data_IF_419010682212
#
_entry.id   IF_419010682212
#
_cell.length_a   1.000
_cell.length_b   1.000
_cell.length_c   1.000
_cell.angle_alpha   90.00
_cell.angle_beta   90.00
_cell.angle_gamma   90.00
#
_symmetry.space_group_name_H-M   'P 1'
#
loop_
_entity.id
_entity.type
_entity.pdbx_description
1 polymer ?
#
# COMPACT_ATOMS: atom_id res chain seq x y z
N UNK A 1 100.20 3.80 -1.36
CA UNK A 1 99.29 4.35 -0.29
C UNK A 1 98.41 5.27 -0.77
N UNK A 2 97.25 4.84 -0.20
CA UNK A 2 95.76 4.71 0.20
C UNK A 2 94.81 4.74 -0.74
N UNK A 3 93.39 5.47 -0.86
CA UNK A 3 92.24 4.38 -0.46
C UNK A 3 91.23 4.36 -1.35
N UNK A 4 90.26 3.74 -1.37
CA UNK A 4 88.62 3.15 -0.80
C UNK A 4 87.83 4.14 -2.25
N UNK A 5 87.21 3.08 -2.94
CA UNK A 5 85.83 3.12 -2.92
C UNK A 5 84.65 4.34 -3.49
N UNK A 6 83.95 3.57 -3.96
CA UNK A 6 82.19 3.53 -4.46
C UNK A 6 81.40 4.01 -5.94
N UNK A 7 81.19 3.01 -6.29
CA UNK A 7 79.48 3.85 -7.34
C UNK A 7 78.49 3.86 -6.50
N UNK A 8 77.86 4.97 -6.95
CA UNK A 8 76.33 4.23 -7.35
C UNK A 8 75.63 5.64 -7.63
N UNK A 9 74.57 4.98 -8.69
CA UNK A 9 73.41 5.49 -9.46
C UNK A 9 72.33 6.82 -8.94
N UNK A 10 72.07 7.52 -10.18
CA UNK A 10 71.03 8.35 -10.46
C UNK A 10 70.18 7.45 -11.26
N UNK A 11 68.27 8.07 -10.16
CA UNK A 11 67.04 7.91 -10.45
C UNK A 11 66.84 7.55 -11.95
N UNK A 12 65.44 6.77 -12.31
CA UNK A 12 64.53 7.08 -12.75
C UNK A 12 63.49 5.89 -12.67
N UNK A 13 62.04 6.22 -12.73
CA UNK A 13 60.80 5.31 -13.09
C UNK A 13 60.70 4.74 -14.07
N UNK A 14 60.05 3.50 -13.63
CA UNK A 14 58.72 3.16 -14.06
C UNK A 14 58.23 1.52 -14.60
N UNK A 15 57.76 0.67 -13.55
CA UNK A 15 56.11 0.12 -14.02
C UNK A 15 55.45 -1.05 -13.47
N UNK A 16 54.80 0.01 -12.97
CA UNK A 16 53.43 -0.85 -12.39
C UNK A 16 52.83 -1.55 -13.34
N UNK A 17 53.21 -2.85 -13.42
CA UNK A 17 52.12 -4.25 -12.91
C UNK A 17 53.04 -5.48 -13.36
N UNK A 18 52.69 -5.67 -12.15
CA UNK A 18 53.05 -8.00 -12.09
C UNK A 18 51.52 -8.12 -11.10
N UNK A 19 50.81 -8.72 -11.98
CA UNK A 19 50.18 -9.74 -11.32
C UNK A 19 50.51 -10.98 -10.23
N UNK A 20 49.60 -10.89 -9.17
CA UNK A 20 49.95 -12.33 -8.67
C UNK A 20 49.47 -13.54 -8.92
N UNK A 21 50.64 -14.32 -8.89
CA UNK A 21 50.35 -15.61 -9.11
C UNK A 21 50.73 -16.80 -8.16
N UNK A 22 49.49 -17.92 -8.78
CA UNK A 22 50.17 -18.86 -8.22
C UNK A 22 51.22 -19.81 -7.80
N UNK A 23 51.22 -21.00 -6.79
CA UNK A 23 52.71 -21.68 -7.02
C UNK A 23 52.90 -22.69 -8.37
N UNK A 24 51.72 -22.90 -9.25
CA UNK A 24 51.91 -23.15 -10.52
C UNK A 24 51.90 -22.14 -11.57
N UNK A 25 52.08 -21.34 -11.64
CA UNK A 25 52.83 -19.55 -12.31
C UNK A 25 51.17 -19.60 -13.08
N UNK A 26 50.21 -20.09 -12.29
CA UNK A 26 48.75 -19.11 -12.90
C UNK A 26 48.35 -18.11 -12.85
N UNK A 27 47.86 -16.81 -13.98
CA UNK A 27 47.56 -15.72 -13.25
C UNK A 27 46.13 -15.90 -12.07
N UNK A 28 46.61 -15.41 -10.52
CA UNK A 28 45.16 -15.09 -9.92
C UNK A 28 44.84 -13.81 -9.81
N UNK A 29 43.71 -14.05 -11.14
CA UNK A 29 42.98 -12.69 -11.54
C UNK A 29 41.88 -13.18 -10.26
N UNK A 30 41.82 -11.73 -9.80
CA UNK A 30 41.43 -11.45 -8.62
C UNK A 30 39.38 -11.58 -9.05
N UNK A 31 38.78 -12.61 -9.18
CA UNK A 31 37.28 -12.28 -8.91
C UNK A 31 36.76 -12.23 -7.97
N UNK A 32 37.15 -11.49 -7.12
CA UNK A 32 36.43 -10.93 -5.93
C UNK A 32 35.12 -9.70 -6.43
N UNK A 33 35.41 -9.53 -7.61
CA UNK A 33 34.21 -8.43 -8.31
C UNK A 33 33.05 -9.61 -8.63
N UNK A 34 33.38 -10.84 -9.27
CA UNK A 34 32.61 -11.33 -9.58
C UNK A 34 31.74 -12.44 -8.56
N UNK A 35 32.25 -12.71 -7.11
CA UNK A 35 31.16 -12.82 -6.11
C UNK A 35 30.21 -11.83 -5.96
N UNK A 36 30.50 -10.16 -5.82
CA UNK A 36 29.60 -9.37 -5.03
C UNK A 36 28.57 -9.61 -6.38
N UNK A 37 28.86 -9.86 -8.04
CA UNK A 37 28.16 -9.09 -8.77
C UNK A 37 27.05 -10.42 -8.59
N UNK A 38 27.44 -12.27 -8.76
CA UNK A 38 26.28 -13.63 -8.41
C UNK A 38 25.72 -12.90 -7.02
N UNK A 39 26.50 -12.25 -6.07
CA UNK A 39 25.23 -12.45 -4.64
C UNK A 39 24.37 -11.30 -5.18
N UNK A 40 24.21 -10.62 -5.48
CA UNK A 40 23.60 -9.46 -6.09
C UNK A 40 22.28 -10.06 -7.20
N UNK A 41 23.23 -10.62 -8.38
CA UNK A 41 21.91 -11.58 -9.12
C UNK A 41 21.65 -12.45 -8.27
N UNK A 42 21.72 -13.22 -7.19
CA UNK A 42 21.04 -14.17 -6.71
C UNK A 42 19.39 -13.51 -5.64
N UNK A 43 20.09 -12.57 -4.97
CA UNK A 43 19.06 -11.39 -4.06
C UNK A 43 18.53 -11.31 -5.17
N UNK A 44 18.62 -10.57 -6.21
CA UNK A 44 17.53 -10.14 -7.37
C UNK A 44 16.74 -11.10 -7.98
N UNK A 45 17.23 -11.87 -8.07
CA UNK A 45 16.64 -13.30 -8.89
C UNK A 45 15.30 -13.67 -7.42
N UNK A 46 15.50 -14.32 -6.38
CA UNK A 46 15.23 -14.56 -5.14
C UNK A 46 14.03 -13.63 -4.53
N UNK A 47 14.45 -12.08 -4.85
CA UNK A 47 13.74 -10.79 -4.63
C UNK A 47 12.39 -10.45 -6.34
N UNK A 48 12.95 -10.65 -6.80
CA UNK A 48 11.70 -10.96 -8.28
C UNK A 48 11.18 -12.39 -7.98
N UNK A 49 11.43 -13.57 -7.72
CA UNK A 49 10.43 -14.52 -7.61
C UNK A 49 9.60 -14.21 -6.53
N UNK A 50 10.06 -13.67 -5.44
CA UNK A 50 9.10 -13.21 -4.51
C UNK A 50 7.94 -12.17 -4.85
N UNK A 51 8.56 -11.42 -5.49
CA UNK A 51 7.88 -9.88 -6.51
C UNK A 51 6.79 -10.79 -6.97
N UNK A 52 7.06 -12.02 -8.28
CA UNK A 52 6.21 -12.38 -9.01
C UNK A 52 5.17 -12.83 -7.90
N UNK A 53 5.52 -13.79 -7.01
CA UNK A 53 4.53 -14.28 -6.55
C UNK A 53 3.28 -13.69 -5.79
N UNK A 54 4.11 -12.41 -5.37
CA UNK A 54 3.21 -10.71 -4.70
C UNK A 54 2.22 -10.60 -5.68
N UNK A 55 2.22 -9.93 -7.12
CA UNK A 55 1.79 -10.01 -8.39
C UNK A 55 1.03 -10.85 -8.85
N UNK A 56 1.00 -12.06 -8.54
CA UNK A 56 0.22 -13.16 -9.35
C UNK A 56 -1.55 -13.12 -8.28
N UNK A 57 -1.02 -13.21 -6.47
CA UNK A 57 -2.35 -12.75 -5.98
C UNK A 57 -2.95 -10.99 -6.28
N UNK A 58 -2.32 -10.31 -5.98
CA UNK A 58 -2.64 -9.30 -7.15
C UNK A 58 -3.87 -9.07 -8.07
N UNK A 59 -2.88 -9.79 -9.29
CA UNK A 59 -3.68 -10.16 -10.49
C UNK A 59 -5.19 -10.67 -10.26
N UNK A 60 -4.90 -12.17 -9.41
CA UNK A 60 -6.18 -12.80 -8.87
C UNK A 60 -7.27 -11.88 -8.54
N UNK A 61 -7.12 -10.73 -7.89
CA UNK A 61 -8.06 -10.51 -6.76
C UNK A 61 -8.29 -9.29 -7.82
N UNK A 62 -7.97 -8.38 -8.57
CA UNK A 62 -8.71 -7.47 -9.44
C UNK A 62 -9.75 -8.44 -10.59
N UNK A 63 -9.29 -9.81 -11.44
CA UNK A 63 -9.96 -10.15 -11.70
C UNK A 63 -10.81 -11.11 -11.46
N UNK A 64 -10.68 -11.41 -10.09
CA UNK A 64 -11.89 -11.61 -9.03
C UNK A 64 -12.95 -10.58 -8.89
N UNK A 65 -12.58 -9.28 -8.29
CA UNK A 65 -13.35 -7.77 -8.52
C UNK A 65 -13.80 -7.28 -9.85
N UNK A 66 -13.16 -7.66 -11.28
CA UNK A 66 -13.82 -7.54 -12.67
C UNK A 66 -15.38 -8.19 -13.12
N UNK A 67 -14.51 -9.78 -12.45
CA UNK A 67 -15.66 -10.71 -12.54
C UNK A 67 -16.97 -10.37 -11.46
N UNK A 68 -16.52 -10.26 -10.18
CA UNK A 68 -17.79 -9.60 -9.59
C UNK A 68 -18.63 -8.48 -10.09
N UNK A 69 -17.89 -7.71 -10.31
CA UNK A 69 -18.71 -6.29 -11.22
C UNK A 69 -19.75 -6.58 -12.09
N UNK A 70 -19.12 -7.59 -13.03
CA UNK A 70 -20.23 -7.40 -14.85
C UNK A 70 -21.11 -8.36 -13.77
N UNK A 71 -20.92 -9.78 -13.03
CA UNK A 71 -22.04 -10.33 -12.26
C UNK A 71 -23.17 -9.52 -11.65
N UNK A 72 -22.64 -8.55 -10.54
CA UNK A 72 -23.60 -8.03 -9.84
C UNK A 72 -24.37 -6.68 -10.91
N UNK A 73 -23.76 -6.71 -11.52
CA UNK A 73 -24.08 -5.08 -12.73
C UNK A 73 -25.38 -6.16 -13.32
N UNK A 74 -25.42 -7.52 -13.38
CA UNK A 74 -25.77 -8.63 -14.94
C UNK A 74 -27.51 -8.64 -13.90
N UNK A 75 -26.92 -8.97 -12.91
CA UNK A 75 -27.99 -9.14 -11.41
C UNK A 75 -28.99 -7.81 -11.52
N UNK A 76 -28.82 -6.68 -10.82
CA UNK A 76 -29.40 -5.86 -10.28
C UNK A 76 -29.59 -4.27 -10.96
N UNK A 77 -28.91 -4.35 -12.03
CA UNK A 77 -29.57 -2.84 -13.11
C UNK A 77 -30.54 -3.39 -13.48
N UNK A 78 -30.88 -4.59 -14.12
CA UNK A 78 -32.56 -4.69 -14.54
C UNK A 78 -33.60 -4.19 -13.86
N UNK A 79 -33.24 -4.92 -12.15
CA UNK A 79 -34.43 -5.08 -11.11
C UNK A 79 -34.24 -3.33 -10.59
N UNK A 80 -32.99 -2.95 -10.53
CA UNK A 80 -33.14 -1.32 -10.12
C UNK A 80 -33.73 -0.61 -11.41
N UNK A 81 -33.71 -0.68 -12.79
CA UNK A 81 -34.85 0.00 -13.63
C UNK A 81 -36.59 -0.43 -13.77
N UNK A 82 -36.72 -1.40 -13.12
CA UNK A 82 -38.07 -2.09 -12.71
C UNK A 82 -38.57 -1.31 -11.38
N UNK A 83 -37.99 -1.57 -10.29
CA UNK A 83 -38.19 -1.08 -9.25
C UNK A 83 -38.46 0.81 -9.43
N UNK A 84 -37.44 1.34 -10.12
CA UNK A 84 -37.33 2.62 -9.69
C UNK A 84 -38.78 3.02 -10.74
N UNK A 85 -39.41 2.37 -11.59
CA UNK A 85 -40.72 2.70 -12.62
C UNK A 85 -41.73 1.99 -11.60
N UNK A 86 -41.85 1.32 -10.85
CA UNK A 86 -42.73 0.62 -10.09
C UNK A 86 -43.31 1.81 -9.00
N UNK A 87 -41.89 2.61 -8.39
CA UNK A 87 -41.85 3.39 -7.68
C UNK A 87 -42.32 4.70 -7.53
N UNK A 88 -42.11 5.00 -8.65
CA UNK A 88 -42.35 6.51 -9.60
C UNK A 88 -43.52 6.14 -10.14
N UNK A 89 -44.97 5.10 -10.80
CA UNK A 89 -45.62 5.06 -10.55
C UNK A 89 -46.69 5.01 -9.31
N UNK A 90 -46.41 4.77 -8.22
CA UNK A 90 -47.11 5.05 -6.83
C UNK A 90 -47.24 6.33 -6.35
N UNK A 91 -45.85 6.90 -6.79
CA UNK A 91 -45.59 8.71 -6.30
C UNK A 91 -46.75 9.49 -6.66
N UNK A 92 -46.64 9.29 -8.44
CA UNK A 92 -47.39 9.58 -9.34
C UNK A 92 -48.63 9.12 -9.05
N UNK A 93 -49.14 8.34 -8.80
CA UNK A 93 -50.45 8.58 -8.16
C UNK A 93 -50.71 8.82 -6.88
N UNK A 94 -50.15 9.08 -5.94
CA UNK A 94 -50.43 9.64 -4.63
C UNK A 94 -50.30 10.81 -4.79
N UNK A 95 -49.65 11.50 -5.36
CA UNK A 95 -49.13 13.49 -5.82
C UNK A 95 -50.45 13.36 -6.29
N UNK A 96 -51.22 12.84 -7.77
CA UNK A 96 -52.60 13.20 -8.19
C UNK A 96 -53.80 13.26 -7.03
N UNK A 97 -53.58 11.60 -6.67
CA UNK A 97 -54.42 12.00 -5.21
C UNK A 97 -54.58 12.99 -4.67
N UNK A 98 -53.44 13.83 -4.16
CA UNK A 98 -53.44 14.66 -2.78
C UNK A 98 -53.34 15.76 -3.33
N UNK A 99 -53.15 16.41 -4.64
CA UNK A 99 -53.22 17.16 -5.44
C UNK A 99 -54.74 17.34 -5.80
N UNK A 100 -55.56 16.61 -5.98
CA UNK A 100 -57.21 16.53 -5.68
C UNK A 100 -57.62 16.74 -4.59
N UNK A 101 -57.44 16.41 -3.79
CA UNK A 101 -57.55 16.72 -2.55
C UNK A 101 -57.53 18.05 -1.97
N UNK A 102 -56.35 18.40 -2.14
CA UNK A 102 -56.07 20.00 -2.05
C UNK A 102 -56.63 20.90 -2.53
N UNK A 103 -57.32 20.29 -4.03
CA UNK A 103 -57.80 21.55 -4.81
C UNK A 103 -59.14 21.47 -4.23
N UNK A 104 -59.90 20.08 -3.56
CA UNK A 104 -60.77 20.01 -3.46
C UNK A 104 -61.27 20.82 -2.04
N UNK A 105 -60.31 20.92 -1.05
CA UNK A 105 -60.02 21.78 0.19
C UNK A 105 -60.06 22.97 -0.31
N UNK A 106 -59.57 23.47 -0.94
CA UNK A 106 -59.53 24.69 -1.64
C UNK A 106 -60.82 25.23 -2.21
N UNK A 107 -61.22 24.52 -3.02
CA UNK A 107 -62.96 24.81 -3.95
C UNK A 107 -64.32 24.66 -2.43
N UNK A 108 -63.54 24.35 -1.69
CA UNK A 108 -65.39 23.46 -0.73
C UNK A 108 -65.76 25.03 -0.27
N UNK A 109 -65.06 26.03 -0.23
CA UNK A 109 -66.14 27.08 0.19
C UNK A 109 -66.20 27.31 1.77
N UNK A 110 -65.49 26.91 2.38
CA UNK A 110 -65.38 27.06 3.68
C UNK A 110 -64.47 28.19 4.34
N UNK A 111 -64.30 28.52 5.42
CA UNK A 111 -63.69 29.34 5.80
C UNK A 111 -62.02 29.72 5.93
N UNK A 112 -61.12 30.29 5.33
CA UNK A 112 -59.76 30.63 5.27
C UNK A 112 -59.39 29.36 7.05
N UNK A 113 -59.99 29.91 7.66
CA UNK A 113 -58.79 28.91 8.86
C UNK A 113 -59.38 27.29 8.61
N UNK A 114 -60.61 26.71 8.56
CA UNK A 114 -60.98 25.35 8.19
C UNK A 114 -59.83 24.62 7.03
N UNK A 115 -60.04 25.62 5.92
CA UNK A 115 -58.91 25.99 4.37
C UNK A 115 -57.39 24.73 4.81
N UNK A 116 -57.10 26.31 5.50
CA UNK A 116 -55.63 25.81 6.06
C UNK A 116 -55.28 24.46 6.75
N UNK A 117 -56.42 24.66 7.92
CA UNK A 117 -56.25 22.90 8.48
C UNK A 117 -56.47 22.05 7.98
N UNK A 118 -56.94 22.17 7.20
CA UNK A 118 -57.41 20.73 6.12
C UNK A 118 -56.33 20.49 5.39
N UNK A 119 -55.70 21.54 4.67
CA UNK A 119 -54.65 21.46 3.58
C UNK A 119 -53.46 21.39 3.85
N UNK A 120 -53.17 22.19 5.37
CA UNK A 120 -52.04 21.48 6.16
C UNK A 120 -52.10 19.42 6.73
N UNK A 121 -53.06 19.30 6.97
CA UNK A 121 -53.37 17.82 7.01
C UNK A 121 -52.99 17.09 5.91
N UNK A 122 -53.74 17.23 4.74
CA UNK A 122 -53.88 16.84 3.59
C UNK A 122 -51.60 16.97 3.02
N UNK A 123 -51.05 17.67 3.07
CA UNK A 123 -49.66 18.15 3.04
C UNK A 123 -48.72 17.11 4.07
N UNK A 124 -49.09 17.24 5.35
CA UNK A 124 -48.70 16.28 6.31
C UNK A 124 -48.42 14.87 5.68
N UNK A 125 -49.73 14.20 5.37
CA UNK A 125 -50.04 12.52 4.91
C UNK A 125 -48.99 12.68 3.61
N UNK A 126 -49.38 13.80 2.54
CA UNK A 126 -48.81 13.40 1.37
C UNK A 126 -46.90 13.48 1.35
N UNK A 127 -46.50 14.24 2.76
CA UNK A 127 -44.89 14.48 3.30
C UNK A 127 -44.65 12.93 3.69
N UNK A 128 -45.54 12.47 4.84
CA UNK A 128 -45.11 11.10 5.34
C UNK A 128 -45.14 10.00 4.48
N UNK A 129 -45.72 10.02 3.66
CA UNK A 129 -46.09 8.91 2.04
C UNK A 129 -44.92 9.60 1.54
N UNK A 130 -44.46 10.26 0.93
CA UNK A 130 -43.46 10.12 0.26
C UNK A 130 -42.04 9.83 0.73
N UNK A 131 -41.76 10.51 2.31
CA UNK A 131 -40.74 10.06 3.00
C UNK A 131 -40.77 8.04 3.54
N UNK A 132 -42.11 7.93 3.13
CA UNK A 132 -42.38 6.38 3.32
C UNK A 132 -41.89 5.62 2.59
N UNK A 133 -41.81 6.95 0.90
CA UNK A 133 -41.79 5.80 -0.69
C UNK A 133 -39.76 5.80 -0.63
N UNK A 134 -39.11 6.90 0.14
CA UNK A 134 -37.87 7.00 0.15
C UNK A 134 -37.49 7.38 -1.61
N UNK A 135 -38.57 7.94 -2.10
CA UNK A 135 -38.27 8.25 -4.20
C UNK A 135 -37.85 10.22 -3.77
N UNK A 136 -37.03 10.38 -4.75
CA UNK A 136 -36.82 12.01 -4.63
C UNK A 136 -37.95 12.08 -5.79
N UNK A 137 -38.50 13.01 -5.51
CA UNK A 137 -39.29 13.80 -6.88
C UNK A 137 -38.29 14.30 -8.36
N UNK A 138 -37.24 14.99 -7.84
CA UNK A 138 -36.06 14.49 -8.94
C UNK A 138 -35.29 13.79 -10.06
N UNK A 139 -36.11 12.32 -9.58
CA UNK A 139 -35.08 11.14 -9.81
C UNK A 139 -36.13 10.69 -11.15
N UNK A 140 -35.23 10.62 -12.00
CA UNK A 140 -35.35 10.49 -13.81
C UNK A 140 -35.61 8.99 -14.03
N UNK A 141 -36.37 7.98 -14.39
CA UNK A 141 -36.03 6.68 -13.77
C UNK A 141 -35.42 6.15 -15.04
N UNK A 142 -35.57 6.89 -16.45
CA UNK A 142 -35.10 7.39 -18.38
C UNK A 142 -33.42 7.15 -18.31
N UNK A 143 -32.86 8.21 -17.43
CA UNK A 143 -31.34 7.92 -17.22
C UNK A 143 -30.48 6.77 -16.30
N UNK A 144 -31.01 5.64 -15.86
CA UNK A 144 -30.61 4.46 -15.70
C UNK A 144 -29.97 3.79 -16.44
N UNK A 145 -30.89 3.72 -17.81
CA UNK A 145 -30.37 3.35 -19.24
C UNK A 145 -29.15 3.84 -19.31
N UNK A 146 -28.84 4.79 -18.87
CA UNK A 146 -27.34 5.64 -19.22
C UNK A 146 -26.53 4.98 -18.68
N UNK A 147 -25.31 4.48 -19.38
CA UNK A 147 -24.12 4.17 -18.51
C UNK A 147 -23.68 4.47 -17.02
N UNK A 148 -23.66 5.99 -17.15
CA UNK A 148 -23.46 6.36 -15.19
C UNK A 148 -24.90 6.66 -14.52
N UNK A 149 -26.01 6.78 -14.97
CA UNK A 149 -27.48 6.71 -14.29
C UNK A 149 -27.84 6.24 -13.44
N UNK A 150 -27.13 4.63 -13.35
CA UNK A 150 -27.57 3.52 -12.98
C UNK A 150 -26.71 3.71 -11.39
N UNK A 151 -26.94 3.04 -10.13
CA UNK A 151 -26.96 2.51 -9.07
C UNK A 151 -25.49 1.12 -8.81
N UNK A 152 -25.98 0.53 -10.37
CA UNK A 152 -25.29 -0.72 -10.86
C UNK A 152 -24.75 -0.61 -11.45
N UNK A 153 -24.07 0.82 -12.08
CA UNK A 153 -22.83 1.06 -13.36
C UNK A 153 -22.01 -0.12 -12.95
N UNK A 154 -20.94 0.38 -14.07
CA UNK A 154 -19.63 -0.57 -13.76
C UNK A 154 -18.48 -0.35 -13.02
N UNK A 155 -18.44 1.01 -12.79
CA UNK A 155 -17.63 1.21 -11.39
C UNK A 155 -17.93 1.01 -10.17
N UNK A 156 -19.32 1.09 -10.16
CA UNK A 156 -20.02 1.61 -8.41
C UNK A 156 -20.10 -0.60 -8.42
N UNK A 157 -20.46 -1.04 -9.55
CA UNK A 157 -20.28 -2.54 -9.07
C UNK A 157 -19.34 -2.97 -8.62
N UNK A 158 -18.06 -2.34 -9.51
CA UNK A 158 -16.56 -2.68 -9.11
C UNK A 158 -16.37 -1.93 -7.77
N UNK A 159 -16.56 -1.16 -7.37
CA UNK A 159 -16.18 -0.52 -6.09
C UNK A 159 -17.14 -1.23 -4.81
N UNK A 160 -18.17 -1.62 -5.29
CA UNK A 160 -19.20 -2.21 -4.55
C UNK A 160 -18.51 -3.66 -3.73
N UNK A 161 -18.22 -4.73 -5.34
CA UNK A 161 -16.99 -5.57 -4.81
C UNK A 161 -15.99 -5.40 -3.63
N UNK A 162 -14.93 -4.65 -4.56
CA UNK A 162 -13.94 -4.32 -3.51
C UNK A 162 -14.50 -3.97 -2.12
N UNK A 163 -15.64 -3.15 -1.89
CA UNK A 163 -15.93 -2.83 -0.19
C UNK A 163 -16.49 -4.24 0.57
N UNK A 164 -17.01 -5.00 -0.11
CA UNK A 164 -17.09 -6.45 0.15
C UNK A 164 -16.29 -7.12 0.83
N UNK A 165 -14.89 -7.40 -0.04
CA UNK A 165 -14.14 -8.18 0.03
C UNK A 165 -12.89 -7.37 0.93
N UNK A 166 -12.74 -6.10 0.89
CA UNK A 166 -12.60 -5.78 2.13
C UNK A 166 -13.35 -5.36 3.13
N UNK A 167 -14.30 -5.94 3.35
CA UNK A 167 -15.10 -6.13 4.56
C UNK A 167 -15.50 -4.21 5.18
N UNK A 168 -15.07 -3.67 4.05
CA UNK A 168 -15.73 -1.55 4.16
C UNK A 168 -17.54 -2.01 4.64
N UNK A 169 -17.93 -2.67 3.46
CA UNK A 169 -18.78 -2.58 3.08
C UNK A 169 -20.39 -1.19 3.52
N UNK A 170 -20.05 0.02 2.93
CA UNK A 170 -20.51 1.21 2.99
C UNK A 170 -22.23 1.03 3.20
N UNK A 171 -22.54 -0.42 2.71
CA UNK A 171 -23.80 -0.33 2.24
C UNK A 171 -24.70 0.92 1.17
N UNK A 172 -24.20 2.42 0.55
CA UNK A 172 -25.02 2.93 -0.37
C UNK A 172 -24.79 2.36 -1.18
N UNK A 173 -24.64 0.97 -2.07
CA UNK A 173 -25.24 0.23 -3.10
C UNK A 173 -25.40 -1.56 -2.39
N UNK A 174 -26.15 -1.83 -2.72
CA UNK A 174 -26.46 -3.20 -1.97
C UNK A 174 -27.47 -3.99 -2.77
N UNK A 175 -27.19 -5.32 -2.94
CA UNK A 175 -28.20 -6.22 -3.65
C UNK A 175 -29.63 -6.43 -3.14
N UNK A 176 -30.87 -5.61 -3.65
CA UNK A 176 -31.93 -5.51 -3.73
C UNK A 176 -32.68 -7.36 -3.57
N UNK A 177 -32.31 -7.75 -4.73
CA UNK A 177 -33.04 -8.98 -5.42
C UNK A 177 -32.63 -10.22 -4.13
N UNK A 178 -33.52 -11.40 -4.50
CA UNK A 178 -33.23 -12.27 -3.56
C UNK A 178 -32.08 -12.97 -3.93
N UNK A 179 -32.09 -12.93 -5.43
CA UNK A 179 -30.34 -13.99 -5.89
C UNK A 179 -29.36 -13.17 -5.53
N UNK A 180 -28.97 -11.73 -5.87
CA UNK A 180 -28.61 -10.43 -5.70
C UNK A 180 -27.83 -11.13 -4.18
N UNK A 181 -28.82 -11.29 -3.43
CA UNK A 181 -28.06 -11.57 -2.04
C UNK A 181 -27.65 -12.87 -1.58
N UNK A 182 -28.18 -14.06 -2.26
CA UNK A 182 -27.66 -15.40 -1.73
C UNK A 182 -26.18 -15.80 -2.89
N UNK A 183 -25.95 -15.17 -3.56
CA UNK A 183 -24.99 -14.57 -4.73
C UNK A 183 -23.73 -13.94 -3.96
N UNK A 184 -24.47 -12.79 -3.16
CA UNK A 184 -23.80 -12.02 -2.34
C UNK A 184 -22.43 -12.97 -1.23
N UNK A 185 -23.60 -13.77 -0.46
CA UNK A 185 -23.26 -14.67 0.81
C UNK A 185 -21.96 -15.51 -0.05
N UNK A 186 -22.03 -16.12 -1.21
CA UNK A 186 -21.14 -17.24 -1.58
C UNK A 186 -20.05 -16.26 -2.33
N UNK A 187 -20.28 -15.00 -2.80
CA UNK A 187 -18.92 -14.40 -3.11
C UNK A 187 -18.40 -13.98 -2.22
N UNK A 188 -18.49 -13.68 -1.18
CA UNK A 188 -17.73 -13.01 0.22
C UNK A 188 -16.75 -14.67 0.74
N UNK A 189 -17.51 -15.78 0.56
CA UNK A 189 -16.72 -16.98 1.03
C UNK A 189 -15.17 -17.34 0.58
N UNK A 190 -14.70 -17.07 -0.92
CA UNK A 190 -13.38 -16.96 -1.33
C UNK A 190 -12.75 -15.59 -1.30
N UNK A 191 -13.82 -14.44 -1.36
CA UNK A 191 -13.48 -13.14 -1.66
C UNK A 191 -12.59 -12.58 -0.69
N UNK A 192 -13.11 -13.20 1.16
CA UNK A 192 -12.59 -12.22 1.91
C UNK A 192 -10.68 -13.00 2.38
N UNK A 193 -10.88 -14.36 2.38
CA UNK A 193 -9.73 -14.84 2.47
C UNK A 193 -8.50 -14.41 0.97
N UNK A 194 -8.73 -14.55 0.05
CA UNK A 194 -8.20 -14.08 -1.34
C UNK A 194 -7.69 -12.37 -0.84
N UNK A 195 -8.33 -11.44 -0.15
CA UNK A 195 -7.65 -9.95 0.14
C UNK A 195 -7.10 -10.09 1.73
N UNK A 196 -6.97 -11.03 2.24
CA UNK A 196 -6.31 -10.92 3.89
C UNK A 196 -4.61 -11.99 2.85
N UNK A 197 -4.91 -12.95 2.03
CA UNK A 197 -3.55 -13.24 1.31
C UNK A 197 -2.71 -12.12 0.33
N UNK A 198 -3.52 -11.40 0.04
CA UNK A 198 -3.48 -9.86 -0.91
C UNK A 198 -2.73 -9.03 0.29
N UNK A 199 -3.41 -8.58 1.20
CA UNK A 199 -3.04 -7.78 2.41
C UNK A 199 -1.65 -8.32 3.26
N UNK A 200 -1.87 -9.50 3.42
CA UNK A 200 -0.22 -10.22 3.83
C UNK A 200 1.18 -9.67 3.10
N UNK A 201 0.80 -10.21 1.73
CA UNK A 201 1.63 -10.29 0.66
C UNK A 201 2.17 -8.56 0.15
N UNK A 202 1.18 -7.61 0.66
CA UNK A 202 1.46 -6.38 0.20
C UNK A 202 2.25 -5.31 1.63
N UNK A 203 1.76 -6.46 2.89
CA UNK A 203 2.25 -5.84 3.89
C UNK A 203 3.81 -6.39 4.16
N UNK A 204 4.05 -7.60 3.91
CA UNK A 204 5.46 -7.90 3.27
C UNK A 204 6.26 -6.95 2.67
N UNK A 205 5.94 -6.64 1.31
CA UNK A 205 6.32 -5.29 0.44
C UNK A 205 6.70 -4.27 1.12
N UNK A 206 6.22 -3.59 1.72
CA UNK A 206 5.74 -2.83 2.77
C UNK A 206 6.54 -2.33 3.99
N UNK A 207 6.54 -3.48 4.47
CA UNK A 207 8.00 -3.90 5.54
C UNK A 207 9.30 -3.61 5.42
N UNK A 208 9.61 -4.38 3.80
CA UNK A 208 10.93 -4.70 3.48
C UNK A 208 11.27 -3.08 2.51
N UNK A 209 10.03 -1.76 2.17
CA UNK A 209 10.39 -1.18 1.62
C UNK A 209 10.68 -0.14 2.98
N UNK A 210 9.57 -0.27 4.37
CA UNK A 210 9.75 0.68 5.10
C UNK A 210 11.41 0.02 6.01
N UNK A 211 11.84 -0.85 5.92
CA UNK A 211 13.00 -1.43 6.44
C UNK A 211 14.14 -1.20 5.54
N UNK A 212 14.45 -0.48 4.60
CA UNK A 212 15.36 -0.44 3.33
C UNK A 212 15.05 1.73 3.06
N UNK A 213 14.27 1.60 4.12
CA UNK A 213 13.98 3.59 3.61
C UNK A 213 14.90 3.99 5.16
N UNK A 214 14.73 2.98 6.15
CA UNK A 214 14.72 2.94 7.28
C UNK A 214 16.65 2.99 7.55
N UNK A 215 17.38 1.91 7.17
CA UNK A 215 18.35 1.37 7.22
C UNK A 215 19.06 2.80 6.17
N UNK A 216 18.76 2.78 4.61
CA UNK A 216 19.12 4.94 4.13
C UNK A 216 19.65 5.64 4.93
N UNK A 217 18.30 5.85 5.34
CA UNK A 217 18.22 6.84 6.50
C UNK A 217 18.80 7.00 7.66
N UNK A 218 18.94 5.67 8.41
CA UNK A 218 19.63 5.79 9.48
C UNK A 218 20.87 4.82 9.85
N UNK A 219 21.33 3.50 8.82
CA UNK A 219 22.41 3.02 8.40
C UNK A 219 23.52 2.97 7.79
N UNK A 220 23.06 4.05 6.89
CA UNK A 220 23.75 4.56 5.81
C UNK A 220 25.12 5.55 6.27
N UNK A 221 25.33 6.03 6.90
CA UNK A 221 26.20 6.35 8.06
C UNK A 221 26.76 5.49 9.06
N UNK A 222 25.88 4.75 9.89
CA UNK A 222 26.57 3.82 10.88
C UNK A 222 27.24 2.68 10.45
N UNK A 223 26.69 2.04 9.54
CA UNK A 223 27.27 1.02 9.20
C UNK A 223 28.16 0.38 7.74
N UNK A 224 28.40 1.49 6.93
CA UNK A 224 29.69 2.39 6.61
C UNK A 224 30.88 2.73 7.64
N UNK A 225 30.44 3.19 8.37
CA UNK A 225 31.54 3.39 9.30
C UNK A 225 32.01 1.86 10.32
N UNK A 226 30.87 1.17 10.71
CA UNK A 226 31.47 -0.15 10.92
C UNK A 226 32.14 -0.90 10.61
N UNK A 227 31.88 -1.33 9.00
CA UNK A 227 32.19 -2.21 8.23
C UNK A 227 33.45 -1.24 7.81
N UNK A 228 34.16 -0.18 7.67
CA UNK A 228 35.68 0.75 7.82
C UNK A 228 36.18 0.04 8.30
N UNK A 229 35.51 0.16 9.96
CA UNK A 229 36.12 0.45 11.59
C UNK A 229 36.72 -1.40 11.68
N UNK A 230 35.68 -2.51 10.78
CA UNK A 230 35.81 -3.56 11.22
C UNK A 230 37.41 -4.28 10.19
N UNK A 231 37.49 -3.60 9.02
CA UNK A 231 37.90 -4.02 7.70
C UNK A 231 39.68 -3.26 8.26
N UNK A 232 39.62 -2.24 8.84
CA UNK A 232 40.52 -1.49 9.44
C UNK A 232 41.16 -2.53 10.87
N UNK A 233 40.71 -2.76 11.62
CA UNK A 233 41.02 -3.59 12.63
C UNK A 233 41.68 -5.23 12.13
N UNK A 234 41.15 -6.00 11.01
CA UNK A 234 41.99 -6.97 10.10
C UNK A 234 43.16 -6.32 9.80
N UNK A 235 43.11 -5.59 8.78
CA UNK A 235 44.55 -5.18 8.54
C UNK A 235 45.76 -4.82 9.18
N UNK A 236 45.20 -3.75 10.69
CA UNK A 236 46.26 -3.89 11.88
C UNK A 236 46.71 -5.21 12.17
N UNK A 237 46.06 -6.64 12.44
CA UNK A 237 46.52 -7.49 13.17
C UNK A 237 47.44 -7.96 12.18
N UNK A 238 46.83 -8.33 10.96
CA UNK A 238 47.79 -8.46 9.70
C UNK A 238 49.00 -7.91 9.43
N UNK A 239 48.80 -6.36 9.69
CA UNK A 239 50.49 -5.78 9.86
C UNK A 239 51.28 -6.77 11.13
N UNK A 240 50.54 -6.02 12.23
CA UNK A 240 51.45 -6.80 13.53
C UNK A 240 52.14 -7.93 13.08
N UNK A 241 50.99 -9.17 13.02
CA UNK A 241 51.56 -10.72 12.50
C UNK A 241 52.74 -10.44 11.41
N UNK A 242 52.85 -9.86 10.62
CA UNK A 242 54.04 -9.71 9.82
C UNK A 242 55.00 -8.93 10.03
N UNK A 243 54.96 -7.83 10.95
CA UNK A 243 56.07 -7.33 11.86
C UNK A 243 56.63 -8.33 12.48
N UNK A 244 55.88 -9.22 13.16
CA UNK A 244 56.45 -10.33 14.40
C UNK A 244 56.85 -11.59 13.87
N UNK A 245 56.40 -12.12 13.01
CA UNK A 245 57.32 -12.91 11.64
C UNK A 245 58.46 -12.80 11.05
N UNK A 246 58.57 -10.95 10.68
CA UNK A 246 59.82 -10.68 10.41
C UNK A 246 60.95 -10.78 11.35
N UNK A 247 60.35 -10.29 12.82
CA UNK A 247 61.56 -10.39 13.81
C UNK A 247 62.05 -11.72 14.63
N UNK A 248 60.83 -12.45 13.84
CA UNK A 248 61.51 -13.99 13.80
C UNK A 248 62.05 -14.41 13.42
N UNK A 249 62.54 -13.99 12.11
CA UNK A 249 63.09 -14.34 10.95
C UNK A 249 64.50 -13.85 10.82
N UNK A 250 64.36 -12.54 11.38
CA UNK A 250 65.74 -11.58 11.80
C UNK A 250 66.81 -12.37 12.43
N UNK A 251 65.36 -12.44 13.72
CA UNK A 251 66.62 -13.30 14.73
C UNK A 251 67.07 -14.33 14.53
N UNK A 252 66.33 -15.39 13.88
CA UNK A 252 67.02 -17.03 13.26
C UNK A 252 67.85 -16.64 12.67
N UNK A 253 67.94 -15.41 11.42
CA UNK A 253 69.29 -15.40 10.22
C UNK A 253 70.58 -14.90 11.31
N UNK A 254 70.41 -13.67 12.27
CA UNK A 254 71.48 -13.38 12.88
C UNK A 254 72.03 -14.63 13.84
N UNK A 255 71.39 -15.12 14.13
CA UNK A 255 71.61 -17.05 14.96
C UNK A 255 72.71 -18.09 14.18
N UNK A 256 71.62 -18.22 12.38
CA UNK A 256 72.46 -19.09 11.50
C UNK A 256 73.64 -18.40 11.16
N UNK A 257 73.52 -17.28 10.94
CA UNK A 257 74.77 -16.39 9.91
C UNK A 257 74.43 -16.29 8.67
N UNK A 258 72.94 -16.46 8.32
CA UNK A 258 72.29 -16.41 6.99
C UNK A 258 72.36 -14.98 6.94
N UNK A 259 72.12 -14.29 5.21
CA UNK A 259 71.79 -13.01 4.72
C UNK A 259 70.58 -12.78 5.24
N UNK A 260 69.85 -11.81 5.91
CA UNK A 260 68.52 -11.57 6.03
C UNK A 260 67.69 -11.36 4.87
N UNK A 261 66.43 -12.03 4.75
CA UNK A 261 66.20 -12.32 3.20
C UNK A 261 65.46 -11.42 3.30
N UNK A 262 65.26 -10.32 1.88
CA UNK A 262 64.48 -9.41 1.51
C UNK A 262 62.79 -9.15 1.82
N UNK A 263 62.07 -8.32 1.79
CA UNK A 263 60.65 -8.69 2.93
C UNK A 263 59.83 -8.94 1.70
N UNK A 264 59.58 -10.15 1.36
CA UNK A 264 58.42 -10.63 0.73
C UNK A 264 56.75 -9.98 1.51
N UNK A 265 55.80 -9.89 1.22
CA UNK A 265 54.51 -10.04 1.32
C UNK A 265 53.72 -11.35 1.58
N UNK A 266 53.79 -11.16 2.40
CA UNK A 266 53.26 -13.06 2.62
C UNK A 266 52.22 -12.56 2.39
N UNK A 267 51.58 -13.50 1.40
CA UNK A 267 50.61 -13.83 1.22
C UNK A 267 49.83 -14.51 1.83
N UNK A 268 48.89 -13.60 3.05
CA UNK A 268 48.11 -14.97 3.84
C UNK A 268 46.74 -15.68 2.95
N UNK A 269 47.24 -16.74 2.81
CA UNK A 269 45.87 -17.26 2.08
C UNK A 269 44.54 -17.62 3.32
N UNK A 270 43.16 -17.30 3.09
CA UNK A 270 42.46 -17.44 4.19
C UNK A 270 41.71 -18.74 3.13
N UNK A 271 41.56 -20.16 4.15
CA UNK A 271 40.69 -21.51 4.10
C UNK A 271 39.14 -20.58 3.51
N UNK A 272 38.99 -20.91 2.55
CA UNK A 272 37.43 -20.31 2.17
C UNK A 272 36.23 -21.80 1.93
N UNK A 273 36.50 -22.82 2.57
CA UNK A 273 35.52 -24.08 2.25
C UNK A 273 35.15 -24.38 3.70
N UNK A 274 35.09 -23.61 4.86
CA UNK A 274 34.02 -23.61 6.15
C UNK A 274 33.15 -22.80 6.42
N UNK A 275 33.58 -21.84 5.19
CA UNK A 275 32.81 -20.13 5.53
C UNK A 275 31.47 -20.21 4.38
N UNK A 276 30.76 -21.01 3.88
CA UNK A 276 29.72 -20.68 3.02
C UNK A 276 28.21 -21.23 3.62
N UNK A 277 28.46 -22.15 4.89
CA UNK A 277 27.52 -22.55 5.68
C UNK A 277 27.13 -21.57 6.72
N UNK A 278 28.40 -21.27 7.45
CA UNK A 278 28.28 -20.02 8.57
C UNK A 278 27.99 -18.46 7.58
N UNK A 279 28.16 -18.58 6.82
CA UNK A 279 27.33 -16.91 6.01
C UNK A 279 25.96 -16.95 5.66
N UNK A 280 25.67 -18.41 5.36
CA UNK A 280 24.04 -18.56 4.41
C UNK A 280 23.81 -18.53 6.58
N UNK A 281 23.75 -19.13 7.42
CA UNK A 281 23.38 -19.05 9.47
C UNK A 281 23.50 -17.75 9.49
N UNK A 282 24.43 -16.05 9.31
CA UNK A 282 25.00 -15.35 9.67
C UNK A 282 23.92 -14.63 9.23
N UNK A 283 23.22 -15.09 7.26
CA UNK A 283 22.43 -14.23 6.73
C UNK A 283 21.16 -14.48 7.06
N UNK A 284 20.55 -15.57 7.80
CA UNK A 284 19.56 -16.14 8.25
C UNK A 284 19.14 -15.30 9.50
N UNK A 285 20.07 -15.48 10.69
CA UNK A 285 20.21 -14.82 11.67
C UNK A 285 20.27 -13.50 11.40
N UNK A 286 20.59 -12.37 10.62
CA UNK A 286 20.20 -10.98 10.32
C UNK A 286 19.33 -10.82 9.69
N UNK A 287 18.20 -12.03 8.85
CA UNK A 287 17.53 -11.41 8.14
C UNK A 287 16.28 -12.02 10.18
N UNK A 288 16.39 -12.82 10.46
CA UNK A 288 15.83 -12.88 11.79
C UNK A 288 15.46 -11.86 12.63
N UNK A 289 16.76 -11.33 12.92
CA UNK A 289 17.18 -10.80 13.86
C UNK A 289 16.35 -8.71 12.92
N UNK A 290 16.39 -8.92 11.83
CA UNK A 290 15.49 -7.71 11.54
C UNK A 290 14.09 -7.94 11.38
N UNK A 291 13.67 -8.94 12.16
CA UNK A 291 12.09 -9.16 12.07
C UNK A 291 12.02 -8.64 13.71
N UNK A 292 12.73 -9.18 14.81
CA UNK A 292 12.72 -8.71 16.28
C UNK A 292 13.41 -7.49 16.36
N UNK A 293 13.90 -6.39 14.99
CA UNK A 293 14.20 -5.46 15.44
C UNK A 293 12.65 -4.32 15.31
N UNK A 294 11.92 -4.60 16.03
CA UNK A 294 10.58 -3.82 15.58
C UNK A 294 11.01 -2.45 15.57
N UNK A 295 10.07 -2.24 14.10
CA UNK A 295 9.72 -1.11 13.41
C UNK A 295 9.83 0.06 14.53
N UNK A 296 10.34 1.10 14.49
CA UNK A 296 10.16 2.42 15.54
C UNK A 296 8.91 2.65 15.91
N UNK A 297 7.62 2.91 16.36
CA UNK A 297 6.25 3.18 17.03
C UNK A 297 6.53 4.81 16.21
N UNK A 298 7.69 5.49 16.45
CA UNK A 298 7.11 6.94 15.53
C UNK A 298 7.26 6.95 14.52
N UNK A 299 8.06 5.52 13.49
CA UNK A 299 7.80 5.66 12.20
C UNK A 299 6.23 5.36 11.27
N UNK A 300 5.81 4.14 12.16
CA UNK A 300 4.42 4.10 12.19
C UNK A 300 3.47 4.90 12.13
N UNK A 301 3.66 5.79 13.12
CA UNK A 301 2.94 6.71 13.35
C UNK A 301 2.60 7.98 12.44
N UNK A 302 3.69 8.20 12.06
CA UNK A 302 4.73 9.07 10.72
C UNK A 302 3.50 8.77 8.82
N UNK A 303 3.94 7.48 9.04
CA UNK A 303 3.18 6.66 7.79
C UNK A 303 1.96 6.90 7.67
N UNK A 304 0.89 6.78 9.43
CA UNK A 304 -0.50 6.98 9.43
C UNK A 304 -0.83 8.21 8.85
N UNK A 305 -0.06 9.46 9.67
CA UNK A 305 -0.05 10.83 9.87
C UNK A 305 -0.52 10.82 8.27
N UNK A 306 0.66 10.56 7.29
CA UNK A 306 0.96 10.52 5.91
C UNK A 306 -0.06 10.34 5.21
N UNK A 307 -0.63 9.05 5.26
CA UNK A 307 -1.57 8.58 4.68
C UNK A 307 -2.59 9.34 4.84
N UNK A 308 -3.03 10.22 6.24
CA UNK A 308 -4.33 10.63 6.04
C UNK A 308 -4.22 11.39 5.89
N UNK A 309 -3.07 12.71 5.90
CA UNK A 309 -2.90 14.11 4.84
C UNK A 309 -2.93 13.63 3.66
N UNK A 310 -2.80 12.56 3.25
CA UNK A 310 -2.60 12.33 1.57
C UNK A 310 -3.92 11.72 0.76
N UNK A 311 -5.01 11.34 2.00
CA UNK A 311 -6.30 11.02 1.50
C UNK A 311 -7.45 12.77 1.57
N UNK A 312 -7.01 13.51 2.75
CA UNK A 312 -7.50 14.57 3.17
C UNK A 312 -7.28 15.33 2.02
N UNK A 313 -6.37 15.68 1.38
CA UNK A 313 -5.80 16.45 -0.30
C UNK A 313 -6.56 15.72 -1.17
N UNK A 314 -6.43 14.23 -1.78
CA UNK A 314 -6.56 13.98 -2.75
C UNK A 314 -8.32 13.80 -2.53
N UNK A 315 -8.60 13.03 -1.88
CA UNK A 315 -10.44 13.45 -1.81
C UNK A 315 -11.02 14.74 -1.94
N UNK A 316 -10.07 15.86 -1.34
CA UNK A 316 -10.48 17.10 -1.68
C UNK A 316 -10.73 17.32 -3.11
N UNK A 317 -9.42 17.81 -4.10
CA UNK A 317 -9.48 17.54 -5.24
C UNK A 317 -10.37 16.69 -6.26
N UNK A 318 -10.48 15.12 -5.80
CA UNK A 318 -11.89 14.55 -6.68
C UNK A 318 -12.84 15.30 -6.25
N UNK A 319 -13.93 15.28 -4.83
CA UNK A 319 -14.87 15.85 -4.69
C UNK A 319 -15.18 17.32 -4.27
N UNK A 320 -15.27 17.72 -5.35
CA UNK A 320 -15.30 19.88 -5.20
C UNK A 320 -15.98 19.93 -3.82
N UNK A 321 -17.14 19.43 -3.06
CA UNK A 321 -18.20 19.41 -2.28
C UNK A 321 -17.32 19.21 -1.27
N UNK A 322 -16.59 18.73 -0.54
CA UNK A 322 -15.91 17.87 0.48
C UNK A 322 -14.64 19.01 0.90
N UNK A 323 -14.75 18.69 2.09
CA UNK A 323 -13.71 19.33 2.91
C UNK A 323 -12.57 19.01 2.90
N UNK A 324 -11.17 19.23 3.36
CA UNK A 324 -10.10 18.36 3.86
C UNK A 324 -10.20 17.83 4.93
N UNK A 325 -10.87 17.89 6.09
CA UNK A 325 -11.83 17.03 7.13
C UNK A 325 -12.59 16.15 6.70
N UNK A 326 -13.36 16.47 5.91
CA UNK A 326 -14.35 15.00 5.34
C UNK A 326 -13.43 13.97 4.86
N UNK A 327 -12.38 14.43 3.67
CA UNK A 327 -11.14 13.52 3.05
C UNK A 327 -10.64 12.89 4.00
N UNK A 328 -10.36 13.63 4.87
CA UNK A 328 -9.45 12.59 6.12
C UNK A 328 -10.38 11.80 7.30
N UNK A 329 -11.32 12.74 7.22
CA UNK A 329 -12.59 11.53 7.79
C UNK A 329 -13.01 10.24 7.15
N UNK A 330 -13.32 10.17 5.93
CA UNK A 330 -13.63 9.44 4.89
C UNK A 330 -12.06 8.28 4.76
N UNK A 331 -10.88 8.76 4.55
CA UNK A 331 -9.75 8.29 4.71
C UNK A 331 -9.85 6.77 5.85
N UNK A 332 -10.31 7.85 7.31
CA UNK A 332 -9.54 6.81 8.34
C UNK A 332 -11.02 5.49 8.33
N UNK A 333 -12.04 6.01 8.07
CA UNK A 333 -13.16 5.10 8.49
C UNK A 333 -13.14 4.22 7.36
N UNK A 334 -12.35 4.46 5.98
CA UNK A 334 -11.85 3.48 5.10
C UNK A 334 -10.94 2.15 5.23
N UNK A 335 -9.52 2.93 5.96
CA UNK A 335 -8.92 1.51 6.01
C UNK A 335 -8.69 1.49 7.47
N UNK A 336 -9.58 2.04 8.38
CA UNK A 336 -9.85 0.68 9.71
C UNK A 336 -11.06 0.14 9.71
N UNK A 337 -11.97 -0.11 8.11
CA UNK A 337 -12.82 -1.12 7.70
C UNK A 337 -14.69 -0.71 8.49
N UNK A 338 -14.03 0.69 9.27
CA UNK A 338 -15.48 1.05 9.76
C UNK A 338 -17.22 1.20 8.71
N UNK A 339 -16.53 1.96 7.74
CA UNK A 339 -17.30 2.18 6.50
C UNK A 339 -18.89 2.52 7.30
N UNK A 340 -18.73 3.93 7.20
CA UNK A 340 -20.56 4.34 7.63
C UNK A 340 -20.98 4.38 6.32
N UNK A 341 -20.60 4.73 5.80
CA UNK A 341 -21.29 4.85 4.50
C UNK A 341 -22.12 6.18 4.17
N UNK A 342 -22.00 7.00 5.10
CA UNK A 342 -22.42 8.44 4.74
C UNK A 342 -21.46 9.40 4.16
N UNK A 343 -20.37 9.22 3.81
CA UNK A 343 -19.62 9.86 2.68
C UNK A 343 -18.66 8.75 1.90
N UNK A 344 -19.12 8.66 0.74
CA UNK A 344 -18.40 7.46 -0.42
C UNK A 344 -18.65 8.58 -2.03
N UNK A 345 -17.13 8.43 -2.25
CA UNK A 345 -17.01 9.45 -3.40
C UNK A 345 -17.99 8.78 -4.42
N UNK A 346 -17.76 9.97 -5.81
CA UNK A 346 -19.12 9.50 -6.71
C UNK A 346 -20.27 9.46 -6.29
N UNK A 347 -20.80 9.89 -5.81
CA UNK A 347 -22.10 10.01 -5.11
C UNK A 347 -22.20 11.30 -3.91
N UNK A 348 -22.75 12.06 -4.19
CA UNK A 348 -22.79 13.49 -3.06
C UNK A 348 -23.23 12.75 -1.64
N UNK A 349 -22.91 13.56 -0.72
CA UNK A 349 -23.21 12.91 0.93
C UNK A 349 -24.72 12.53 0.93
N UNK A 350 -24.73 11.43 1.26
CA UNK A 350 -26.03 10.83 2.26
C UNK A 350 -26.64 11.68 2.62
N UNK A 351 -26.22 12.67 3.16
CA UNK A 351 -26.77 13.30 4.57
C UNK A 351 -27.75 14.67 3.60
N UNK A 352 -27.30 15.07 2.38
CA UNK A 352 -28.29 16.46 2.29
C UNK A 352 -29.53 16.07 2.19
N UNK A 353 -30.30 14.85 1.88
CA UNK A 353 -31.44 14.63 1.68
C UNK A 353 -32.08 14.85 3.09
N UNK A 354 -31.41 13.91 4.23
CA UNK A 354 -31.96 13.79 5.57
C UNK A 354 -31.81 15.43 5.95
N UNK A 355 -30.95 16.11 5.79
CA UNK A 355 -30.85 17.82 6.88
C UNK A 355 -31.73 18.71 6.22
N UNK A 356 -31.57 18.46 4.03
CA UNK A 356 -32.91 19.09 3.74
C UNK A 356 -34.19 18.67 3.97
N UNK A 357 -34.62 17.77 4.16
CA UNK A 357 -35.69 17.45 4.79
C UNK A 357 -36.16 17.87 5.85
N UNK A 358 -35.11 17.72 7.19
CA UNK A 358 -35.31 17.88 8.08
C UNK A 358 -35.49 19.93 8.75
N UNK A 359 -34.30 20.26 7.79
CA UNK A 359 -34.17 21.83 8.01
C UNK A 359 -35.21 22.44 7.65
N UNK A 360 -36.03 22.09 6.07
CA UNK A 360 -37.18 22.54 5.38
C UNK A 360 -38.14 21.98 6.30
N UNK A 361 -38.70 20.99 6.92
CA UNK A 361 -39.69 20.60 7.95
C UNK A 361 -39.73 21.82 8.99
N UNK A 362 -38.28 22.06 10.04
CA UNK A 362 -37.99 22.70 10.80
C UNK A 362 -38.39 24.06 10.31
N UNK A 363 -38.10 24.71 9.25
CA UNK A 363 -38.57 25.65 9.24
C UNK A 363 -40.17 26.26 8.61
N UNK A 364 -40.47 25.13 8.09
CA UNK A 364 -41.94 25.03 7.98
C UNK A 364 -43.01 24.67 9.07
N UNK A 365 -42.18 24.60 10.32
CA UNK A 365 -43.41 23.80 11.35
C UNK A 365 -42.55 25.72 12.49
N UNK A 366 -41.93 26.56 11.98
CA UNK A 366 -41.59 27.74 12.60
C UNK A 366 -41.95 29.31 11.48
N UNK A 367 -42.66 29.30 10.65
CA UNK A 367 -43.37 30.06 10.03
C UNK A 367 -45.08 29.69 10.15
#
# INVERSE_FOLDING_TARGET
>A
MLGASNNYDFEFEASLSRGVHDADGKPIDRTVEDNYSRDITRCCQKTIKVLTSSVGTLVLLCLYLVAGAWMFQYLERGNELEACYATYARYRDKLNTSMARAIGIVDSGLSKEIVASQLESALIDFAETLFALDFPPSRNCSKISEPFGSRWNWVSALYFCATIVTTVGYGHVTPTTQWGRLVCMFYCIPGIPLILICLGSIGQMLAYLFRFIYMNLCCCRCFRDIKIRRRNKRLLRLRRLQEDLRRHMEMKAKLSGEPIPPPKMASVVIDDESDEDDEIREIYREFQDTEDAGIPITIVMLVIVAYVAIGAFLFRIWEVDWSPIDGAYFAVITISTIGFGDLVPGNGRFDKTRHLGNVAMTELVRG
#
